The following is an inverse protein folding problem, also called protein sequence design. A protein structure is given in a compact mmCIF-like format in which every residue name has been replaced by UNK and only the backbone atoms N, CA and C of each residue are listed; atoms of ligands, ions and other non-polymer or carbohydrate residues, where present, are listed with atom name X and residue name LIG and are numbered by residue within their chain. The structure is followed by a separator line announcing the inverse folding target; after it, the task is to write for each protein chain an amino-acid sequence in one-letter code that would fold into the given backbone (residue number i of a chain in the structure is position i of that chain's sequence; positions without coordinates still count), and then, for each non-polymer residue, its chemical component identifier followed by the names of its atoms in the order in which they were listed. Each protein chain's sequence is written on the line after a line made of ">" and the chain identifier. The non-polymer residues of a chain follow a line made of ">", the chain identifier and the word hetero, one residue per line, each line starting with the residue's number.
data_IF_826858263566
#
_entry.id   IF_826858263566
#
_cell.length_a   1.000
_cell.length_b   1.000
_cell.length_c   1.000
_cell.angle_alpha   90.00
_cell.angle_beta   90.00
_cell.angle_gamma   90.00
#
_symmetry.space_group_name_H-M   'P 1'
#
loop_
_entity.id
_entity.type
_entity.pdbx_description
1 polymer ?
#
# COMPACT_ATOMS: atom_id res chain seq x y z
N UNK A 1 -25.93 -3.09 15.44
CA UNK A 1 -24.95 -3.72 16.10
C UNK A 1 -23.58 -2.95 16.41
N UNK A 2 -23.11 -3.13 17.55
CA UNK A 2 -21.64 -2.60 17.59
C UNK A 2 -20.31 -3.36 17.33
N UNK A 3 -19.77 -2.50 17.06
CA UNK A 3 -18.39 -2.95 16.27
C UNK A 3 -17.11 -3.41 17.39
N UNK A 4 -16.73 -4.54 17.34
CA UNK A 4 -15.44 -5.25 18.12
C UNK A 4 -14.13 -4.74 17.93
N UNK A 5 -14.24 -4.44 16.68
CA UNK A 5 -12.89 -3.74 15.92
C UNK A 5 -13.47 -3.11 14.43
N UNK A 6 -12.38 -1.98 14.56
CA UNK A 6 -12.56 -1.18 13.31
C UNK A 6 -10.93 -0.59 13.25
N UNK A 7 -11.16 -0.16 11.69
CA UNK A 7 -9.92 0.86 11.09
C UNK A 7 -10.45 1.78 10.60
N UNK A 8 -9.99 2.90 11.11
CA UNK A 8 -10.51 4.40 11.30
C UNK A 8 -9.84 5.28 9.85
N UNK A 9 -10.53 5.62 9.00
CA UNK A 9 -9.87 5.78 7.82
C UNK A 9 -9.70 7.62 7.95
N UNK A 10 -8.67 8.66 8.33
CA UNK A 10 -8.79 10.01 7.74
C UNK A 10 -8.98 10.20 6.73
N UNK A 11 -9.58 10.45 5.41
CA UNK A 11 -10.01 11.03 4.73
C UNK A 11 -8.84 12.20 3.97
N UNK A 12 -8.98 13.07 4.84
CA UNK A 12 -8.22 14.63 5.07
C UNK A 12 -6.87 14.31 5.06
N UNK A 13 -6.66 13.36 5.91
CA UNK A 13 -4.90 12.76 5.70
C UNK A 13 -4.52 12.20 4.38
N UNK A 14 -5.56 11.65 4.16
CA UNK A 14 -4.79 10.97 2.39
C UNK A 14 -5.23 12.10 1.54
N UNK A 15 -5.73 12.91 1.68
CA UNK A 15 -5.84 14.36 0.78
C UNK A 15 -4.20 15.04 0.74
N UNK A 16 -4.23 15.61 2.28
CA UNK A 16 -2.50 16.33 2.25
C UNK A 16 -1.59 15.64 1.68
N UNK A 17 -1.58 14.34 2.18
CA UNK A 17 -0.76 13.48 2.00
C UNK A 17 -0.39 13.28 0.50
N UNK A 18 -1.50 13.30 -0.55
CA UNK A 18 -0.98 13.48 -1.95
C UNK A 18 -0.84 14.80 -2.48
N UNK A 19 -1.54 15.95 -1.72
CA UNK A 19 -1.36 17.46 -1.98
C UNK A 19 0.15 17.20 -1.79
N UNK A 20 0.78 17.12 -0.61
CA UNK A 20 2.34 17.24 -0.30
C UNK A 20 2.99 16.52 -1.08
N UNK A 21 2.90 15.10 -1.63
CA UNK A 21 3.88 14.58 -2.57
C UNK A 21 3.30 14.99 -3.74
N UNK A 22 2.16 15.58 -4.79
CA UNK A 22 2.74 15.97 -5.63
C UNK A 22 2.54 17.27 -5.68
N UNK A 23 2.73 18.30 -4.83
CA UNK A 23 4.07 19.28 -4.81
C UNK A 23 5.09 19.44 -4.69
N UNK A 24 5.94 18.13 -4.02
CA UNK A 24 7.09 17.66 -3.89
C UNK A 24 7.73 17.16 -5.56
N UNK A 25 6.71 16.45 -6.14
CA UNK A 25 7.48 15.54 -7.10
C UNK A 25 7.42 16.71 -8.62
N UNK A 26 6.44 17.40 -8.17
CA UNK A 26 6.33 18.98 -9.41
C UNK A 26 5.93 18.05 -10.94
N UNK A 27 5.49 17.47 -10.73
CA UNK A 27 4.94 16.77 -11.87
C UNK A 27 3.91 15.25 -11.87
N UNK A 28 3.41 15.08 -12.73
CA UNK A 28 1.78 14.49 -12.81
C UNK A 28 1.88 13.39 -11.30
N UNK A 29 0.76 12.73 -10.82
CA UNK A 29 0.77 12.14 -9.78
C UNK A 29 -0.19 11.16 -10.58
N UNK A 30 0.30 9.10 -9.96
CA UNK A 30 -0.31 8.42 -10.03
C UNK A 30 -0.54 7.88 -8.78
N UNK A 31 -1.84 7.77 -8.25
CA UNK A 31 -2.16 7.21 -6.60
C UNK A 31 -2.03 6.02 -6.82
N UNK A 32 -1.33 5.12 -5.78
CA UNK A 32 -1.60 3.39 -6.29
C UNK A 32 -2.45 3.40 -5.67
N UNK A 33 -3.80 2.62 -5.59
CA UNK A 33 -4.84 2.31 -5.27
C UNK A 33 -5.04 1.09 -4.59
N UNK A 34 -4.24 0.37 -5.26
CA UNK A 34 -4.16 -1.30 -5.83
C UNK A 34 -4.77 -2.50 -4.41
N UNK A 35 -4.76 -3.63 -3.65
CA UNK A 35 -5.40 -4.20 -2.37
C UNK A 35 -6.43 -3.31 -1.41
N UNK A 36 -7.47 -3.40 -2.08
CA UNK A 36 -8.33 -2.38 -1.66
C UNK A 36 -7.89 -0.65 -0.93
N UNK A 37 -6.92 -0.23 -1.70
CA UNK A 37 -6.25 1.18 -1.71
C UNK A 37 -5.70 0.92 0.08
N UNK A 38 -4.50 -0.24 -0.05
CA UNK A 38 -3.69 -1.10 0.56
C UNK A 38 -4.56 -1.11 2.16
N UNK A 39 -5.67 -1.61 2.16
CA UNK A 39 -6.56 -2.24 2.86
C UNK A 39 -7.42 -0.74 3.63
N UNK A 40 -7.56 0.49 3.20
CA UNK A 40 -7.64 1.68 3.60
C UNK A 40 -9.26 2.14 2.75
N UNK A 41 -9.64 0.93 2.13
CA UNK A 41 -11.07 0.75 1.03
C UNK A 41 -10.66 1.77 -0.36
N UNK A 42 -11.14 0.95 -1.08
CA UNK A 42 -10.55 0.80 -2.65
C UNK A 42 -11.02 2.54 -3.45
N UNK A 43 -12.98 2.81 -3.39
CA UNK A 43 -13.49 4.09 -3.76
C UNK A 43 -13.26 5.28 -3.11
N UNK A 44 -13.80 5.14 -1.34
CA UNK A 44 -13.21 6.21 -1.02
C UNK A 44 -11.78 7.00 -1.30
N UNK A 45 -10.90 6.16 -0.55
CA UNK A 45 -9.69 6.71 -1.32
C UNK A 45 -9.34 7.25 -2.38
N UNK A 46 -9.89 6.65 -3.41
CA UNK A 46 -9.59 6.45 -4.72
C UNK A 46 -10.14 8.07 -5.32
N UNK A 47 -11.21 8.23 -4.90
CA UNK A 47 -12.19 9.70 -4.53
C UNK A 47 -11.32 10.96 -4.09
N UNK A 48 -10.89 10.84 -2.63
CA UNK A 48 -10.08 11.49 -2.22
C UNK A 48 -8.70 12.04 -2.23
N UNK A 49 -7.95 10.77 -3.36
CA UNK A 49 -6.69 11.02 -3.71
C UNK A 49 -6.65 12.20 -4.67
N UNK A 50 -7.89 11.61 -5.81
CA UNK A 50 -8.35 12.82 -6.97
C UNK A 50 -8.39 13.96 -6.49
N UNK A 51 -9.02 14.39 -5.57
CA UNK A 51 -9.23 15.54 -4.70
C UNK A 51 -8.01 15.69 -4.02
N UNK A 52 -6.91 15.20 -3.99
CA UNK A 52 -5.99 15.84 -3.24
C UNK A 52 -4.97 16.37 -4.18
N UNK A 53 -5.76 15.83 -5.62
CA UNK A 53 -4.46 16.51 -6.63
C UNK A 53 -3.66 15.53 -7.75
N UNK A 54 -3.70 13.98 -7.52
CA UNK A 54 -3.90 12.91 -8.25
C UNK A 54 -4.46 13.88 -9.39
N UNK A 55 -3.47 13.15 -10.27
CA UNK A 55 -4.30 12.90 -11.88
C UNK A 55 -4.46 11.41 -12.29
N UNK A 56 -3.81 10.33 -12.00
CA UNK A 56 -3.97 9.03 -12.46
C UNK A 56 -4.24 8.19 -11.16
N UNK A 57 -4.64 7.13 -11.54
CA UNK A 57 -5.47 5.82 -10.41
C UNK A 57 -4.46 4.47 -10.84
N UNK A 58 -3.25 4.14 -9.99
CA UNK A 58 -2.96 2.98 -10.64
C UNK A 58 -3.34 1.86 -9.48
N UNK A 59 -3.74 0.36 -10.47
CA UNK A 59 -4.53 -0.46 -9.66
C UNK A 59 -3.46 -1.85 -10.00
N UNK A 60 -3.64 -2.81 -9.22
CA UNK A 60 -2.82 -4.01 -9.50
C UNK A 60 -3.87 -4.85 -10.64
N UNK A 61 -4.56 -5.46 -10.36
CA UNK A 61 -5.70 -6.06 -11.20
C UNK A 61 -6.68 -5.40 -11.60
N UNK A 62 -7.31 -5.84 -13.03
CA UNK A 62 -7.96 -5.29 -13.91
C UNK A 62 -9.55 -5.61 -13.13
N UNK A 63 -10.03 -5.64 -11.87
CA UNK A 63 -11.33 -6.02 -11.38
C UNK A 63 -11.13 -4.98 -10.05
N UNK A 64 -10.07 -4.13 -9.73
CA UNK A 64 -9.62 -2.81 -9.18
C UNK A 64 -10.50 -1.71 -9.99
N UNK A 65 -9.72 -2.11 -11.23
CA UNK A 65 -10.07 -0.94 -11.73
C UNK A 65 -12.00 -0.70 -12.78
N UNK A 66 -12.17 -1.99 -12.89
CA UNK A 66 -13.44 -2.01 -13.15
C UNK A 66 -14.65 -1.68 -12.13
N UNK A 67 -14.20 -2.42 -10.52
CA UNK A 67 -14.79 -1.00 -9.60
C UNK A 67 -14.69 0.08 -9.04
N UNK A 68 -13.57 0.69 -10.11
CA UNK A 68 -13.43 2.33 -9.68
C UNK A 68 -14.70 2.54 -11.25
N UNK A 69 -14.32 2.15 -12.16
CA UNK A 69 -15.47 2.70 -13.17
C UNK A 69 -16.86 2.43 -12.78
N UNK A 70 -17.00 1.39 -12.11
CA UNK A 70 -18.19 1.25 -11.96
C UNK A 70 -19.00 2.09 -10.96
N UNK A 71 -17.92 2.61 -9.52
CA UNK A 71 -18.05 3.83 -8.74
C UNK A 71 -18.51 5.21 -9.43
N UNK A 72 -18.00 5.19 -10.43
CA UNK A 72 -18.19 6.82 -11.44
C UNK A 72 -17.06 7.24 -11.57
N UNK A 73 -15.73 6.54 -11.21
CA UNK A 73 -14.29 7.07 -11.59
C UNK A 73 -14.04 7.41 -12.94
N UNK A 74 -13.88 8.67 -13.40
CA UNK A 74 -13.52 9.20 -14.88
C UNK A 74 -11.82 9.50 -15.54
N UNK A 75 -11.22 9.65 -13.79
CA UNK A 75 -10.18 9.71 -14.50
C UNK A 75 -9.25 8.63 -14.55
N UNK A 76 -8.26 8.71 -15.96
CA UNK A 76 -7.45 7.77 -16.29
C UNK A 76 -6.63 7.03 -14.62
N UNK A 77 -7.01 5.11 -15.23
CA UNK A 77 -7.10 3.89 -14.97
C UNK A 77 -5.42 3.24 -15.19
N UNK A 78 -4.66 2.88 -14.31
CA UNK A 78 -3.55 1.94 -14.95
C UNK A 78 -3.70 0.81 -13.95
N UNK A 79 -4.00 -0.18 -14.97
CA UNK A 79 -3.74 -1.65 -14.50
C UNK A 79 -2.44 -2.46 -14.62
N UNK A 80 -1.71 -2.78 -14.15
CA UNK A 80 -0.54 -3.43 -14.58
C UNK A 80 -0.37 -5.22 -14.09
N UNK A 81 -0.97 -5.97 -13.09
CA UNK A 81 -1.20 -7.06 -13.19
C UNK A 81 -2.15 -7.92 -14.10
N UNK A 82 -1.71 -7.67 -15.42
CA UNK A 82 -2.84 -8.24 -16.46
C UNK A 82 -1.89 -8.79 -17.19
N UNK A 83 -1.73 -10.62 -16.64
CA UNK A 83 -1.37 -11.55 -17.53
C UNK A 83 -2.26 -12.07 -18.61
N UNK A 84 -1.26 -12.41 -20.09
CA UNK A 84 -2.27 -12.96 -21.27
C UNK A 84 -3.57 -13.64 -20.79
N UNK A 85 -4.36 -13.76 -21.41
CA UNK A 85 -5.72 -14.53 -21.68
C UNK A 85 -6.64 -13.37 -20.56
N UNK A 86 -6.13 -12.15 -20.00
CA UNK A 86 -7.02 -11.39 -19.62
C UNK A 86 -8.35 -11.23 -20.29
N UNK A 87 -9.09 -10.78 -19.65
CA UNK A 87 -10.60 -10.33 -20.43
C UNK A 87 -10.23 -8.31 -20.63
N UNK A 88 -9.02 -8.66 -21.71
CA UNK A 88 -8.75 -7.45 -22.48
C UNK A 88 -9.70 -6.60 -22.68
N UNK A 89 -10.88 -6.91 -23.39
CA UNK A 89 -12.07 -6.63 -23.92
C UNK A 89 -12.79 -6.04 -23.24
N UNK A 90 -13.22 -5.77 -21.36
CA UNK A 90 -13.43 -5.13 -20.50
C UNK A 90 -12.60 -4.39 -19.85
N UNK A 91 -11.88 -4.57 -20.38
CA UNK A 91 -10.29 -3.02 -19.84
C UNK A 91 -10.39 -2.27 -20.88
N UNK A 92 -10.47 -2.39 -22.53
CA UNK A 92 -11.33 -1.39 -23.49
C UNK A 92 -12.26 -0.58 -22.84
N UNK A 93 -13.39 -1.12 -23.15
CA UNK A 93 -14.70 -0.89 -23.26
C UNK A 93 -14.66 -0.01 -22.30
N UNK A 94 -14.08 -0.13 -21.02
CA UNK A 94 -14.21 1.01 -19.81
C UNK A 94 -12.95 1.49 -19.60
N UNK A 95 -12.38 2.24 -20.59
CA UNK A 95 -10.89 2.76 -20.71
C UNK A 95 -9.99 2.94 -19.37
N UNK A 96 -9.56 1.73 -19.47
CA UNK A 96 -9.00 1.06 -18.65
C UNK A 96 -7.44 1.17 -19.22
N UNK A 97 -6.47 1.79 -19.00
CA UNK A 97 -5.09 1.34 -19.91
C UNK A 97 -4.22 0.66 -18.88
N UNK A 98 -3.32 -0.69 -19.81
CA UNK A 98 -2.83 -1.91 -19.29
C UNK A 98 -1.75 -1.90 -19.54
N UNK A 99 -1.15 -2.19 -18.50
CA UNK A 99 0.62 -2.62 -18.60
C UNK A 99 0.92 -3.73 -19.44
N UNK A 100 1.34 -3.87 -19.93
CA UNK A 100 2.29 -4.88 -20.78
C UNK A 100 3.43 -5.36 -20.56
N UNK A 101 4.16 -6.21 -20.52
CA UNK A 101 5.02 -7.00 -20.30
C UNK A 101 6.19 -7.92 -21.04
N UNK A 102 5.38 -8.60 -22.00
CA UNK A 102 5.71 -9.18 -23.13
C UNK A 102 5.21 -9.32 -24.21
N UNK A 103 5.56 -9.33 -25.10
CA UNK A 103 4.61 -9.46 -26.82
C UNK A 103 3.80 -10.54 -26.47
N UNK A 104 3.91 -11.36 -26.21
CA UNK A 104 2.30 -12.58 -25.99
C UNK A 104 1.34 -11.31 -25.81
N UNK A 105 1.35 -10.79 -24.52
CA UNK A 105 0.27 -9.98 -23.79
C UNK A 105 0.17 -8.61 -24.77
N UNK A 106 0.93 -8.08 -25.65
CA UNK A 106 0.91 -6.85 -26.52
C UNK A 106 0.06 -7.45 -27.38
N UNK A 107 0.03 -8.86 -27.96
CA UNK A 107 -0.49 -8.84 -29.19
C UNK A 107 -1.66 -9.32 -28.90
N UNK A 108 -2.15 -9.79 -27.98
CA UNK A 108 -3.16 -9.99 -27.07
C UNK A 108 -4.19 -9.20 -27.04
N UNK A 109 -3.91 -7.69 -26.65
CA UNK A 109 -4.56 -6.67 -26.51
C UNK A 109 -4.37 -6.12 -27.80
N UNK A 110 -3.85 -6.25 -28.45
CA UNK A 110 -3.38 -5.47 -30.13
C UNK A 110 -4.76 -5.96 -30.97
N UNK A 111 -5.12 -7.67 -30.73
CA UNK A 111 -6.47 -8.40 -31.30
C UNK A 111 -7.82 -7.96 -30.83
N UNK A 112 -7.52 -6.92 -29.55
CA UNK A 112 -9.38 -6.73 -29.29
C UNK A 112 -9.91 -6.16 -30.15
N UNK A 113 -10.86 -6.41 -30.28
CA UNK A 113 -12.29 -5.93 -31.47
C UNK A 113 -12.80 -4.93 -30.81
N UNK A 114 -12.80 -3.67 -30.46
CA UNK A 114 -13.51 -2.83 -30.28
C UNK A 114 -13.19 -1.63 -31.30
N UNK A 115 -14.46 -0.69 -30.53
CA UNK A 115 -14.43 1.12 -31.44
C UNK A 115 -13.39 1.98 -30.70
N UNK A 116 -13.24 1.81 -29.80
CA UNK A 116 -11.52 1.87 -28.96
C UNK A 116 -10.86 1.58 -29.45
N UNK A 117 -9.71 2.18 -29.66
CA UNK A 117 -7.87 1.73 -29.69
C UNK A 117 -7.40 1.46 -28.05
N UNK A 118 -7.18 -0.14 -28.51
CA UNK A 118 -6.37 -0.39 -26.64
C UNK A 118 -4.93 0.64 -26.44
N UNK A 119 -5.44 1.01 -25.24
CA UNK A 119 -4.47 1.93 -24.40
C UNK A 119 -3.34 1.26 -23.83
N UNK A 120 -2.30 1.25 -24.03
CA UNK A 120 -1.00 0.45 -23.00
C UNK A 120 0.09 1.54 -22.43
N UNK A 121 1.01 1.25 -21.09
CA UNK A 121 1.69 1.17 -20.67
C UNK A 121 3.03 0.18 -20.87
N UNK A 122 4.24 0.41 -21.58
CA UNK A 122 5.01 -0.75 -21.57
C UNK A 122 5.69 -0.29 -20.52
N UNK A 123 5.65 -1.97 -19.92
CA UNK A 123 6.70 -2.23 -18.65
C UNK A 123 7.93 -2.51 -18.68
N UNK A 124 9.13 -2.00 -18.49
CA UNK A 124 10.45 -2.51 -18.78
C UNK A 124 11.05 -2.79 -17.60
N UNK A 125 11.92 -3.98 -17.52
CA UNK A 125 12.98 -4.32 -16.66
C UNK A 125 14.33 -3.83 -16.99
N UNK A 126 14.05 -2.78 -15.50
CA UNK A 126 15.50 -2.19 -15.62
C UNK A 126 17.02 -2.65 -14.50
N UNK A 127 16.40 -4.13 -14.29
CA UNK A 127 16.92 -4.25 -13.15
C UNK A 127 16.41 -4.70 -11.35
N UNK A 128 15.23 -4.93 -11.75
CA UNK A 128 14.33 -5.52 -10.37
C UNK A 128 14.47 -7.03 -10.87
N UNK A 129 14.46 -7.46 -11.88
CA UNK A 129 13.87 -8.90 -12.21
C UNK A 129 12.64 -9.42 -12.02
N UNK A 130 11.84 -8.45 -11.50
CA UNK A 130 10.01 -8.99 -11.04
C UNK A 130 9.43 -9.14 -12.24
N UNK A 131 9.17 -8.16 -13.23
CA UNK A 131 8.18 -7.89 -14.23
C UNK A 131 9.13 -7.01 -15.27
N UNK A 132 8.49 -6.84 -16.46
CA UNK A 132 8.65 -6.07 -17.21
C UNK A 132 9.36 -6.36 -18.61
N UNK A 133 9.46 -5.94 -20.07
CA UNK A 133 10.23 -6.39 -20.77
C UNK A 133 12.01 -6.30 -20.91
N UNK A 134 12.67 -7.67 -20.96
CA UNK A 134 13.74 -7.55 -20.69
C UNK A 134 14.59 -8.04 -21.96
N UNK A 135 14.21 -9.70 -22.48
CA UNK A 135 14.89 -10.42 -23.41
C UNK A 135 14.11 -10.39 -24.62
N UNK A 136 12.89 -9.93 -24.37
CA UNK A 136 11.79 -9.41 -25.64
C UNK A 136 12.02 -8.13 -26.49
N UNK A 137 12.68 -7.21 -25.31
CA UNK A 137 12.71 -5.53 -25.44
C UNK A 137 13.20 -5.20 -27.18
N UNK A 138 14.56 -5.75 -27.55
CA UNK A 138 15.22 -6.31 -28.86
C UNK A 138 14.40 -6.42 -29.93
N UNK A 139 13.50 -7.56 -29.58
CA UNK A 139 12.33 -7.88 -30.61
C UNK A 139 11.42 -7.25 -30.94
N UNK A 140 10.95 -5.88 -30.15
CA UNK A 140 9.94 -5.32 -30.06
C UNK A 140 9.73 -4.37 -31.59
N UNK A 141 9.44 -4.32 -32.50
CA UNK A 141 9.60 -3.46 -34.10
C UNK A 141 7.58 -2.63 -34.02
N UNK A 142 7.84 -2.27 -34.91
CA UNK A 142 6.38 -1.08 -35.31
C UNK A 142 5.58 -2.41 -35.50
N UNK A 143 5.71 -3.24 -35.91
CA UNK A 143 4.58 -4.59 -36.27
C UNK A 143 4.04 -4.70 -35.02
N UNK A 144 4.30 -4.85 -33.79
CA UNK A 144 3.80 -5.56 -32.54
C UNK A 144 3.41 -4.12 -32.38
N UNK A 145 3.53 -2.95 -31.95
CA UNK A 145 2.77 -1.56 -32.10
C UNK A 145 1.98 -1.25 -32.27
N UNK A 146 1.54 -1.92 -33.51
CA UNK A 146 0.62 -1.23 -34.71
C UNK A 146 -0.56 -1.11 -34.15
N UNK A 147 -1.23 -1.97 -33.38
CA UNK A 147 -2.61 -2.43 -32.67
C UNK A 147 -3.14 -1.95 -32.09
N UNK A 148 -2.19 -1.10 -31.16
CA UNK A 148 -2.44 -0.21 -29.59
C UNK A 148 -2.05 1.08 -29.51
N UNK A 149 -2.64 2.13 -28.84
CA UNK A 149 -1.84 3.16 -28.75
C UNK A 149 -0.76 3.64 -27.45
N UNK A 150 0.22 3.47 -28.00
CA UNK A 150 1.09 3.48 -26.53
C UNK A 150 1.48 4.67 -25.63
N UNK A 151 0.84 5.04 -24.62
CA UNK A 151 0.65 6.17 -23.46
C UNK A 151 1.99 5.91 -22.75
N UNK A 152 2.58 4.95 -22.53
CA UNK A 152 3.45 5.32 -21.66
C UNK A 152 4.34 4.26 -21.22
N UNK A 153 5.50 4.71 -20.88
CA UNK A 153 6.44 3.65 -20.59
C UNK A 153 6.99 3.72 -18.85
N UNK A 154 7.05 2.79 -18.70
CA UNK A 154 7.15 2.66 -16.95
C UNK A 154 8.56 1.55 -16.19
N UNK A 155 9.05 1.35 -15.19
CA UNK A 155 9.74 0.60 -14.77
C UNK A 155 9.57 0.80 -13.27
N UNK A 156 10.32 0.30 -12.25
CA UNK A 156 10.46 -0.36 -10.74
C UNK A 156 11.47 -0.37 -10.24
N UNK A 157 11.87 0.62 -9.30
CA UNK A 157 13.35 0.73 -8.60
C UNK A 157 13.03 -0.66 -7.30
N UNK A 158 14.62 -1.24 -7.45
CA UNK A 158 14.56 -2.56 -6.39
C UNK A 158 15.09 -1.89 -5.20
N UNK A 159 15.65 -0.55 -5.27
CA UNK A 159 16.17 0.08 -3.70
C UNK A 159 16.17 1.22 -3.86
N UNK A 160 15.04 1.99 -4.33
CA UNK A 160 14.97 3.51 -3.75
C UNK A 160 14.33 3.67 -2.59
N UNK A 161 14.22 3.23 -1.72
CA UNK A 161 14.38 3.21 -0.46
C UNK A 161 15.75 3.09 0.26
N UNK A 162 16.83 2.90 -0.51
CA UNK A 162 17.97 2.80 0.24
C UNK A 162 19.06 3.97 -1.00
N UNK A 163 18.84 5.38 -0.27
CA UNK A 163 19.59 6.38 -1.69
C UNK A 163 21.21 5.83 -1.26
N UNK A 164 21.91 6.08 -2.41
CA UNK A 164 22.74 6.52 -2.87
C UNK A 164 23.44 4.98 -3.68
N UNK A 165 22.53 3.74 -3.27
CA UNK A 165 22.82 2.72 -4.08
C UNK A 165 23.33 2.55 -5.62
N UNK A 166 24.29 2.41 -6.17
CA UNK A 166 24.92 2.33 -7.33
C UNK A 166 23.99 1.64 -8.32
N UNK A 167 23.00 0.50 -7.84
CA UNK A 167 21.94 0.00 -8.37
C UNK A 167 20.85 1.80 -8.69
N UNK A 168 20.17 2.14 -8.09
CA UNK A 168 19.36 3.22 -8.62
C UNK A 168 19.72 4.01 -9.82
N UNK A 169 21.15 4.35 -9.59
CA UNK A 169 21.55 5.08 -10.59
C UNK A 169 21.67 4.33 -12.42
N UNK A 170 22.07 2.98 -12.10
CA UNK A 170 22.21 1.94 -13.27
C UNK A 170 20.78 1.68 -13.55
N UNK A 171 19.40 1.60 -12.60
CA UNK A 171 18.30 1.58 -13.43
C UNK A 171 17.59 2.67 -14.36
N UNK A 172 18.09 3.92 -13.14
CA UNK A 172 17.75 5.01 -14.12
C UNK A 172 18.26 5.70 -15.56
N UNK A 173 19.84 4.99 -15.77
CA UNK A 173 20.29 4.95 -17.01
C UNK A 173 19.42 3.67 -18.12
N UNK A 174 19.55 2.74 -17.55
CA UNK A 174 18.96 2.14 -18.73
C UNK A 174 17.45 2.14 -18.78
N UNK A 175 16.33 2.41 -18.02
CA UNK A 175 15.33 3.68 -17.89
C UNK A 175 15.74 4.12 -19.23
N UNK A 176 16.13 5.34 -19.21
CA UNK A 176 16.53 6.11 -20.17
C UNK A 176 17.09 6.07 -21.43
N UNK A 177 17.62 4.59 -21.81
CA UNK A 177 18.32 4.29 -22.90
C UNK A 177 16.33 2.96 -23.60
N UNK A 178 15.66 3.15 -22.73
CA UNK A 178 14.80 1.91 -23.35
C UNK A 178 13.60 3.04 -23.83
N UNK A 179 13.60 4.67 -22.97
CA UNK A 179 12.71 5.52 -23.35
C UNK A 179 13.41 6.21 -24.77
N UNK A 180 14.77 6.36 -24.93
CA UNK A 180 15.21 6.55 -26.36
C UNK A 180 15.12 5.91 -27.63
N UNK A 181 15.02 4.36 -27.20
CA UNK A 181 14.50 3.47 -28.19
C UNK A 181 13.49 3.32 -28.83
N UNK A 182 12.61 4.13 -28.05
CA UNK A 182 10.70 4.22 -28.09
C UNK A 182 10.87 5.26 -29.10
N UNK A 183 11.52 6.17 -28.10
CA UNK A 183 11.30 7.79 -29.30
C UNK A 183 12.15 7.53 -30.76
N UNK A 184 12.97 6.73 -30.96
CA UNK A 184 13.59 6.70 -32.45
C UNK A 184 12.92 5.57 -32.96
N UNK A 185 11.63 5.07 -32.83
CA UNK A 185 10.67 4.65 -33.16
C UNK A 185 9.64 5.14 -33.82
N UNK A 186 9.51 6.97 -33.00
CA UNK A 186 8.36 7.58 -33.41
C UNK A 186 7.36 7.65 -32.24
N UNK A 187 7.71 7.25 -30.93
CA UNK A 187 7.13 7.20 -30.10
C UNK A 187 7.50 8.85 -29.26
N UNK A 188 7.74 9.92 -29.39
CA UNK A 188 8.31 10.93 -28.70
C UNK A 188 7.30 11.59 -27.79
N UNK A 189 6.14 11.51 -27.66
CA UNK A 189 5.16 11.88 -26.38
C UNK A 189 4.46 10.99 -25.52
N UNK A 190 5.65 9.85 -25.03
CA UNK A 190 5.07 8.88 -24.10
C UNK A 190 5.11 9.38 -22.72
N UNK A 191 4.09 9.53 -21.73
CA UNK A 191 4.38 9.30 -20.14
C UNK A 191 5.65 8.42 -19.65
N UNK A 192 6.44 8.65 -19.07
CA UNK A 192 7.16 8.12 -18.42
C UNK A 192 7.36 8.39 -17.19
N UNK A 193 7.19 7.30 -16.68
CA UNK A 193 6.87 7.70 -14.94
C UNK A 193 8.06 6.11 -14.14
N UNK A 194 8.54 6.54 -13.33
CA UNK A 194 10.11 5.27 -12.76
C UNK A 194 9.87 5.56 -11.19
N UNK A 195 9.68 6.69 -11.09
CA UNK A 195 9.70 6.79 -9.47
C UNK A 195 8.76 6.66 -8.21
N UNK A 196 8.76 5.31 -7.39
CA UNK A 196 7.31 5.13 -6.40
C UNK A 196 7.39 6.17 -5.65
N UNK A 197 7.24 5.62 -4.02
CA UNK A 197 6.88 6.54 -2.89
C UNK A 197 8.38 7.60 -2.33
N UNK A 198 9.04 6.33 -2.65
CA UNK A 198 10.81 6.35 -2.12
C UNK A 198 11.70 7.75 -2.63
N UNK A 199 11.39 7.26 -4.02
CA UNK A 199 11.98 7.86 -5.02
C UNK A 199 11.52 9.07 -5.29
N UNK A 200 10.21 9.56 -5.23
CA UNK A 200 9.26 10.57 -4.85
C UNK A 200 9.74 11.56 -4.26
N UNK A 201 10.31 10.68 -2.88
CA UNK A 201 10.63 11.60 -1.36
C UNK A 201 11.71 12.13 -1.59
N UNK A 202 12.63 11.27 -2.64
CA UNK A 202 14.31 11.64 -2.23
C UNK A 202 15.26 12.09 -3.89
N UNK A 203 14.25 11.51 -4.30
CA UNK A 203 15.01 11.75 -5.88
C UNK A 203 14.31 11.84 -7.46
N UNK A 204 14.11 13.61 -7.47
CA UNK A 204 13.66 14.34 -7.86
C UNK A 204 13.83 13.82 -9.70
N UNK A 205 15.22 13.39 -9.65
CA UNK A 205 16.11 12.98 -11.17
C UNK A 205 14.99 12.25 -11.86
N UNK A 206 14.71 11.30 -11.41
CA UNK A 206 14.08 9.80 -11.70
C UNK A 206 11.99 10.59 -11.60
N UNK A 207 11.70 11.64 -11.58
CA UNK A 207 10.26 11.68 -11.73
C UNK A 207 9.28 11.80 -12.90
N UNK A 208 10.40 12.12 -13.87
CA UNK A 208 10.16 12.00 -15.45
C UNK A 208 8.99 13.36 -15.14
N UNK A 209 7.43 12.27 -16.09
CA UNK A 209 6.45 13.38 -16.21
C UNK A 209 5.07 12.84 -15.27
N UNK A 210 5.18 11.43 -14.84
CA UNK A 210 4.72 10.63 -13.92
C UNK A 210 5.17 10.00 -12.19
N UNK A 211 4.85 10.30 -11.25
CA UNK A 211 5.47 9.75 -10.04
C UNK A 211 4.38 8.77 -9.61
N UNK A 212 4.67 7.78 -9.34
CA UNK A 212 3.74 6.42 -8.61
C UNK A 212 3.56 5.88 -7.01
N UNK A 213 2.81 6.77 -6.14
CA UNK A 213 2.81 6.92 -5.01
C UNK A 213 2.03 6.22 -4.61
N UNK A 214 2.34 5.21 -3.32
CA UNK A 214 1.54 4.12 -3.18
C UNK A 214 1.27 4.32 -1.35
N UNK A 215 2.43 3.75 -0.78
CA UNK A 215 2.41 3.85 0.74
C UNK A 215 2.54 5.41 1.47
N UNK A 216 3.54 6.26 0.42
CA UNK A 216 3.53 7.58 1.00
C UNK A 216 1.89 8.19 1.49
N UNK A 217 1.02 8.18 0.21
CA UNK A 217 -0.46 8.81 0.39
C UNK A 217 -1.16 8.30 1.48
N UNK A 218 -1.10 6.74 2.18
CA UNK A 218 -1.42 6.47 3.50
C UNK A 218 -0.78 6.64 4.39
N UNK A 219 0.26 7.91 4.21
CA UNK A 219 0.75 8.61 5.31
C UNK A 219 2.08 7.72 6.15
N UNK A 220 2.00 7.02 5.45
CA UNK A 220 3.37 5.81 5.41
C UNK A 220 4.68 6.18 5.17
N UNK A 221 5.83 5.80 6.12
CA UNK A 221 7.32 5.87 5.63
C UNK A 221 7.23 4.68 4.80
N UNK A 222 7.73 4.95 3.44
CA UNK A 222 8.28 3.84 2.84
C UNK A 222 9.29 2.44 3.47
N UNK A 223 10.14 3.25 4.11
CA UNK A 223 11.18 2.81 5.05
C UNK A 223 11.68 3.49 6.01
N UNK A 224 11.12 3.27 7.45
CA UNK A 224 12.18 3.85 8.38
C UNK A 224 12.94 4.54 8.75
N UNK A 225 13.83 3.44 8.72
CA UNK A 225 15.42 3.41 8.93
C UNK A 225 16.25 3.55 8.14
N UNK A 226 16.24 4.35 6.81
CA UNK A 226 16.60 4.56 5.51
C UNK A 226 16.45 5.96 5.41
N UNK A 227 14.79 6.69 5.19
CA UNK A 227 14.39 7.43 4.98
C UNK A 227 13.66 8.75 5.91
N UNK A 228 13.64 8.03 7.54
CA UNK A 228 12.76 8.65 8.07
C UNK A 228 11.24 8.56 8.60
N UNK A 229 10.73 8.55 9.81
CA UNK A 229 9.35 8.50 10.28
C UNK A 229 8.56 9.21 9.28
N UNK A 230 7.30 8.63 9.43
CA UNK A 230 6.16 9.73 8.67
C UNK A 230 6.28 10.94 9.43
N UNK A 231 6.74 11.12 10.18
CA UNK A 231 6.12 12.83 10.90
C UNK A 231 7.40 13.46 10.46
N UNK A 232 8.49 13.16 10.19
CA UNK A 232 9.99 13.42 9.66
C UNK A 232 9.94 13.82 8.20
N UNK A 233 9.07 12.76 7.42
CA UNK A 233 8.54 12.85 6.14
C UNK A 233 7.60 14.09 5.62
N UNK A 234 6.86 14.78 6.75
CA UNK A 234 5.85 15.63 6.63
C UNK A 234 4.06 14.86 6.00
N UNK A 235 4.52 13.78 6.68
CA UNK A 235 3.29 12.45 6.48
C UNK A 235 2.61 12.17 7.35
N UNK A 236 1.21 12.44 7.27
CA UNK A 236 0.16 11.92 8.08
C UNK A 236 -0.37 10.41 8.03
N UNK A 237 -0.32 9.32 8.83
CA UNK A 237 -0.47 8.14 8.98
C UNK A 237 -2.34 8.22 8.90
N UNK A 238 -2.77 7.64 7.94
CA UNK A 238 -4.10 7.76 8.04
C UNK A 238 -5.23 6.23 8.29
N UNK A 239 -4.63 5.55 9.01
CA UNK A 239 -5.75 4.21 9.52
C UNK A 239 -5.17 4.38 11.09
N UNK A 240 -6.16 4.02 11.82
CA UNK A 240 -5.94 4.22 13.33
C UNK A 240 -6.97 2.80 12.95
N UNK A 241 -5.99 1.62 13.83
CA UNK A 241 -6.95 0.11 14.51
C UNK A 241 -6.74 0.36 15.57
N UNK A 242 -8.41 -0.07 16.23
CA UNK A 242 -8.75 0.00 17.20
C UNK A 242 -9.45 -1.83 17.23
N UNK A 243 -10.04 -1.74 18.88
CA UNK A 243 -10.74 -3.07 18.90
C UNK A 243 -10.93 -2.88 20.68
N UNK A 244 -11.99 -3.74 20.95
CA UNK A 244 -12.60 -3.88 22.10
C UNK A 244 -12.13 -4.57 23.08
N UNK A 245 -11.41 -4.05 24.41
CA UNK A 245 -11.45 -5.34 25.26
C UNK A 245 -13.05 -6.35 25.90
N UNK A 246 -12.65 -7.18 25.43
CA UNK A 246 -13.59 -8.32 25.38
C UNK A 246 -13.87 -8.54 27.21
N UNK A 247 -13.02 -8.56 27.49
CA UNK A 247 -12.52 -9.11 29.04
C UNK A 247 -11.68 -8.29 29.57
N UNK A 248 -11.52 -7.93 30.89
CA UNK A 248 -10.41 -7.44 31.94
C UNK A 248 -10.49 -8.32 32.67
N UNK A 249 -9.24 -8.63 33.41
CA UNK A 249 -9.12 -9.67 34.75
C UNK A 249 -8.05 -9.73 35.12
N UNK A 250 -8.49 -9.63 36.92
CA UNK A 250 -6.84 -9.13 37.88
C UNK A 250 -6.32 -11.24 37.88
N UNK A 251 -4.98 -11.10 37.42
CA UNK A 251 -4.37 -12.41 38.09
C UNK A 251 -3.54 -12.32 38.56
N UNK A 252 -2.99 -13.05 39.36
CA UNK A 252 -2.26 -13.16 40.30
C UNK A 252 -0.16 -13.68 39.61
N UNK A 253 0.56 -13.04 39.74
CA UNK A 253 2.16 -13.44 39.65
C UNK A 253 2.28 -15.30 39.71
N UNK A 254 2.99 -15.37 38.66
CA UNK A 254 2.91 -16.91 38.17
C UNK A 254 1.58 -17.68 37.25
N UNK A 255 0.68 -16.35 36.60
CA UNK A 255 -0.12 -16.91 35.92
C UNK A 255 0.16 -17.17 34.49
N UNK A 256 0.05 -18.58 33.79
CA UNK A 256 0.25 -18.63 32.52
C UNK A 256 -0.50 -18.38 31.64
N UNK A 257 -0.58 -17.69 30.84
CA UNK A 257 -0.71 -17.10 29.95
C UNK A 257 -1.00 -17.58 28.08
N UNK A 258 -2.30 -18.16 27.47
CA UNK A 258 -2.31 -18.59 25.93
C UNK A 258 -2.26 -19.99 25.80
N UNK A 259 -1.78 -20.27 24.52
CA UNK A 259 -1.67 -21.39 24.04
C UNK A 259 -0.01 -21.40 24.61
N UNK A 260 -0.03 -22.91 24.57
CA UNK A 260 1.59 -23.52 25.51
C UNK A 260 1.61 -22.63 26.69
N UNK A 261 1.25 -21.82 27.36
CA UNK A 261 1.44 -21.16 28.24
C UNK A 261 3.07 -20.63 28.19
N UNK A 262 3.40 -20.27 27.33
CA UNK A 262 4.28 -19.85 26.78
C UNK A 262 4.99 -18.39 27.06
N UNK A 263 3.99 -17.65 27.68
CA UNK A 263 4.10 -16.53 28.94
C UNK A 263 3.80 -16.97 30.08
N UNK A 264 4.28 -15.89 31.16
CA UNK A 264 3.75 -16.22 32.75
C UNK A 264 4.09 -14.60 32.78
N UNK A 265 2.68 -14.45 34.06
CA UNK A 265 3.13 -13.16 34.66
C UNK A 265 3.86 -12.73 35.74
N UNK A 266 5.25 -11.84 35.55
CA UNK A 266 5.74 -11.72 36.27
C UNK A 266 5.17 -11.05 38.10
N UNK A 267 4.59 -10.56 37.51
CA UNK A 267 3.62 -10.00 39.01
C UNK A 267 2.03 -10.31 39.16
N UNK A 268 1.36 -9.66 39.96
CA UNK A 268 0.28 -9.58 39.94
C UNK A 268 -0.02 -8.25 38.90
N UNK A 269 -1.19 -8.71 37.98
CA UNK A 269 -1.42 -7.50 37.15
C UNK A 269 -2.91 -7.91 36.22
N UNK A 270 -3.44 -6.92 35.46
CA UNK A 270 -4.83 -7.27 35.06
C UNK A 270 -4.45 -7.05 33.58
N UNK A 271 -5.06 -8.32 33.09
CA UNK A 271 -4.87 -9.01 31.82
C UNK A 271 -6.41 -8.45 30.50
N UNK A 272 -6.02 -8.03 29.71
CA UNK A 272 -6.82 -6.75 28.63
C UNK A 272 -6.83 -8.74 27.24
N UNK A 273 -8.11 -9.03 27.40
CA UNK A 273 -8.49 -9.67 26.29
C UNK A 273 -8.96 -9.03 24.74
N UNK A 274 -8.31 -8.18 24.35
CA UNK A 274 -8.33 -7.63 23.12
C UNK A 274 -9.49 -8.84 21.95
N UNK A 275 -10.44 -8.16 21.66
CA UNK A 275 -11.42 -8.89 20.40
C UNK A 275 -11.07 -8.72 18.43
N UNK A 276 -9.70 -9.27 18.64
CA UNK A 276 -8.99 -9.04 17.51
C UNK A 276 -7.79 -10.48 17.29
N UNK A 277 -7.59 -10.84 16.23
CA UNK A 277 -6.71 -11.89 16.31
C UNK A 277 -6.38 -12.29 14.56
N UNK A 278 -5.50 -13.04 14.65
CA UNK A 278 -5.16 -13.32 13.11
C UNK A 278 -5.79 -14.00 11.93
N UNK A 279 -7.10 -13.74 12.05
CA UNK A 279 -8.25 -13.84 11.13
C UNK A 279 -8.82 -12.77 10.63
N UNK A 280 -8.21 -11.40 11.89
CA UNK A 280 -8.38 -10.32 11.27
C UNK A 280 -7.26 -9.74 10.89
N UNK A 281 -5.90 -10.15 10.70
CA UNK A 281 -5.10 -9.39 10.50
C UNK A 281 -3.72 -9.26 10.82
N UNK A 282 -3.76 -9.53 12.61
CA UNK A 282 -2.97 -9.29 13.51
C UNK A 282 -2.26 -10.45 13.36
N UNK A 283 -0.45 -10.12 13.38
CA UNK A 283 0.39 -11.40 12.85
C UNK A 283 0.65 -11.81 13.96
N UNK A 284 0.29 -13.56 13.48
CA UNK A 284 0.42 -14.46 14.81
C UNK A 284 1.72 -14.49 15.88
N UNK A 285 2.87 -14.15 15.15
CA UNK A 285 4.46 -13.89 15.69
C UNK A 285 4.70 -13.22 16.13
N UNK A 286 3.35 -11.88 16.18
CA UNK A 286 3.92 -10.37 16.67
C UNK A 286 4.36 -10.65 18.54
N UNK A 287 5.85 -9.95 18.57
CA UNK A 287 5.91 -9.82 20.39
C UNK A 287 6.73 -8.46 20.23
N UNK A 288 6.32 -7.70 21.50
CA UNK A 288 6.82 -6.48 21.27
C UNK A 288 6.28 -5.04 21.15
N UNK A 289 4.61 -5.56 20.67
CA UNK A 289 3.91 -4.76 20.07
C UNK A 289 2.90 -4.99 21.01
N UNK A 290 1.53 -4.64 20.76
CA UNK A 290 0.66 -4.57 21.93
C UNK A 290 -0.43 -3.63 21.35
N UNK A 291 -1.43 -2.87 22.69
CA UNK A 291 -2.47 -1.96 22.42
C UNK A 291 -2.07 -0.95 23.07
N UNK A 292 -2.89 0.34 22.97
CA UNK A 292 -2.43 1.49 23.99
C UNK A 292 -4.34 1.90 24.17
N UNK A 293 -3.89 2.55 25.99
CA UNK A 293 -5.44 2.64 26.63
C UNK A 293 -5.14 3.94 27.09
N UNK A 294 -5.79 5.15 26.98
CA UNK A 294 -5.08 6.63 27.21
C UNK A 294 -3.57 7.01 27.31
N UNK A 295 -3.16 6.32 26.49
CA UNK A 295 -1.64 6.79 26.01
C UNK A 295 -1.13 5.97 26.65
N UNK A 296 -1.42 4.86 27.23
CA UNK A 296 -0.17 3.80 27.61
C UNK A 296 -0.47 2.81 27.23
N UNK A 297 0.68 2.17 26.78
CA UNK A 297 0.98 0.85 26.25
C UNK A 297 1.21 -0.09 26.73
N UNK A 298 0.12 -1.02 26.18
CA UNK A 298 -0.50 -2.61 27.04
C UNK A 298 0.01 -3.62 26.27
N UNK A 299 1.67 -4.48 26.39
CA UNK A 299 2.16 -5.28 25.61
C UNK A 299 2.31 -6.71 25.51
N UNK A 300 1.61 -7.18 24.26
CA UNK A 300 0.98 -8.58 24.16
C UNK A 300 1.73 -9.18 25.40
N UNK A 301 0.84 -10.84 25.81
CA UNK A 301 1.41 -11.42 26.26
C UNK A 301 0.74 -12.84 26.14
N UNK A 302 1.54 -13.75 25.88
CA UNK A 302 1.79 -14.99 25.53
C UNK A 302 1.35 -14.94 23.89
N UNK A 303 0.42 -15.77 23.29
CA UNK A 303 0.61 -15.88 21.74
C UNK A 303 -0.88 -15.61 21.10
N UNK A 304 -0.81 -14.93 20.41
CA UNK A 304 -1.91 -14.38 19.63
C UNK A 304 -2.64 -15.57 18.67
N UNK A 305 -4.20 -15.59 19.01
CA UNK A 305 -4.91 -16.37 18.79
C UNK A 305 -5.99 -16.36 17.14
N UNK A 306 -6.57 -17.09 17.28
CA UNK A 306 -7.58 -16.80 15.52
C UNK A 306 -8.39 -15.36 16.15
N UNK A 307 -9.01 -15.20 16.82
CA UNK A 307 -9.90 -14.58 16.86
C UNK A 307 -9.72 -13.36 17.87
N UNK A 308 -8.81 -13.27 18.70
CA UNK A 308 -8.63 -12.87 20.02
C UNK A 308 -6.73 -12.56 20.23
N UNK A 309 -6.17 -11.59 21.28
CA UNK A 309 -4.86 -11.81 22.14
C UNK A 309 -4.76 -11.20 23.49
N UNK A 310 -3.90 -11.38 23.99
CA UNK A 310 -4.26 -10.55 25.23
C UNK A 310 -3.09 -9.76 25.52
N UNK A 311 -3.12 -9.04 26.36
CA UNK A 311 -2.34 -7.64 26.54
C UNK A 311 -2.10 -8.12 27.96
N UNK A 312 -0.45 -7.07 28.94
CA UNK A 312 -0.87 -6.91 30.19
C UNK A 312 -0.78 -5.27 29.91
N UNK A 313 -2.25 -4.81 30.86
CA UNK A 313 -2.25 -3.33 31.27
C UNK A 313 -1.96 -3.29 32.21
N UNK A 314 -1.05 -3.71 32.98
CA UNK A 314 -0.59 -3.26 34.17
C UNK A 314 -1.35 -3.47 35.10
N UNK A 315 -1.25 -3.50 36.66
CA UNK A 315 -2.06 -3.43 37.94
C UNK A 315 -2.85 -2.10 38.33
N UNK A 316 -2.52 -1.54 38.10
CA UNK A 316 -3.00 0.27 38.51
C UNK A 316 -3.66 0.28 37.27
N UNK A 317 -4.04 -0.06 35.55
CA UNK A 317 -4.71 0.22 34.68
C UNK A 317 -6.14 0.25 35.32
N UNK A 318 -6.79 1.35 34.51
CA UNK A 318 -8.37 1.86 34.82
C UNK A 318 -9.18 1.30 33.38
N UNK A 319 -8.83 0.79 32.68
CA UNK A 319 -9.28 -0.43 31.43
C UNK A 319 -10.26 -1.10 32.25
N UNK A 320 -11.44 -1.37 31.69
CA UNK A 320 -13.02 -1.77 31.67
C UNK A 320 -13.18 -2.76 30.68
N UNK A 321 -13.77 -4.47 30.62
CA UNK A 321 -14.58 -5.01 29.42
C UNK A 321 -15.49 -3.51 29.06
N UNK A 322 -15.74 -3.85 27.47
CA UNK A 322 -16.11 -3.01 26.72
C UNK A 322 -15.39 -1.20 25.52
N UNK A 323 -13.91 -1.25 27.00
CA UNK A 323 -13.89 -0.24 26.48
C UNK A 323 -12.55 -0.81 24.97
N UNK A 324 -12.70 1.22 24.56
CA UNK A 324 -11.41 0.51 22.87
C UNK A 324 -10.19 1.21 23.37
N UNK A 325 -9.39 0.17 22.97
CA UNK A 325 -8.09 0.67 23.20
C UNK A 325 -7.57 0.35 21.22
N UNK A 326 -6.80 1.16 20.90
CA UNK A 326 -5.66 1.52 20.11
C UNK A 326 -4.58 0.26 19.65
N UNK A 327 -5.09 -0.31 18.32
CA UNK A 327 -3.93 -1.41 18.64
C UNK A 327 -2.27 -0.69 17.84
N UNK A 328 -3.11 0.14 16.38
CA UNK A 328 -1.88 1.32 15.92
C UNK A 328 -2.28 2.21 15.56
N UNK A 329 -2.02 3.44 15.77
CA UNK A 329 -2.66 4.86 14.96
C UNK A 329 -1.27 5.53 14.24
N UNK A 330 -1.88 6.95 14.91
CA UNK A 330 -0.36 8.15 14.24
C UNK A 330 0.93 8.03 14.99
N UNK A 331 0.90 7.68 16.46
CA UNK A 331 2.07 7.39 17.37
C UNK A 331 1.72 8.99 17.74
N UNK A 332 1.14 9.82 17.78
CA UNK A 332 0.83 11.28 18.14
C UNK A 332 0.58 11.13 19.98
N UNK A 333 -0.32 10.00 20.14
CA UNK A 333 -1.13 10.15 21.54
C UNK A 333 -0.01 9.00 22.27
N UNK A 334 1.01 8.62 21.56
CA UNK A 334 1.86 7.53 22.74
C UNK A 334 1.58 6.20 22.01
N UNK A 335 0.33 5.99 21.32
CA UNK A 335 0.22 4.67 20.86
C UNK A 335 0.90 3.91 20.23
N UNK A 336 1.29 3.18 19.78
CA UNK A 336 1.87 2.09 18.98
C UNK A 336 1.51 2.89 17.73
N UNK A 337 2.59 2.16 16.63
CA UNK A 337 2.07 2.76 15.68
C UNK A 337 2.37 1.64 14.06
N UNK A 338 2.39 1.50 13.26
CA UNK A 338 1.89 0.25 12.69
C UNK A 338 3.60 -0.10 11.93
N UNK A 339 4.74 0.74 12.12
CA UNK A 339 5.66 0.63 12.20
C UNK A 339 6.33 0.08 13.04
N UNK A 340 5.98 -0.21 14.18
CA UNK A 340 6.34 -1.15 15.99
C UNK A 340 5.91 -2.07 15.63
N UNK A 341 4.57 -2.82 15.13
CA UNK A 341 4.00 -3.60 14.97
C UNK A 341 4.69 -4.65 13.74
N UNK A 342 5.50 -3.43 12.53
CA UNK A 342 5.99 -4.22 11.33
C UNK A 342 7.05 -4.96 12.31
N UNK A 343 7.89 -4.33 12.68
CA UNK A 343 9.10 -4.65 13.64
C UNK A 343 8.77 -5.74 14.49
N UNK A 344 7.61 -5.61 15.15
CA UNK A 344 7.52 -6.91 16.37
C UNK A 344 7.05 -7.65 15.81
N UNK A 345 6.82 -7.63 14.29
CA UNK A 345 6.42 -9.12 13.40
C UNK A 345 7.76 -9.83 12.82
N UNK A 346 8.62 -8.68 12.15
CA UNK A 346 9.62 -9.74 11.34
C UNK A 346 9.34 -8.83 10.13
N UNK A 347 7.91 -8.22 9.98
CA UNK A 347 7.31 -7.51 8.80
C UNK A 347 7.60 -5.65 8.47
N UNK A 348 6.49 -5.69 7.55
CA UNK A 348 6.77 -3.60 6.96
C UNK A 348 5.33 -3.32 7.33
N UNK A 349 5.26 -2.00 7.61
CA UNK A 349 4.10 -1.40 7.38
C UNK A 349 2.93 -1.69 6.17
N UNK A 350 3.22 -2.03 5.11
CA UNK A 350 2.57 -2.34 4.28
C UNK A 350 2.05 -3.34 4.00
N UNK A 351 2.22 -4.56 4.66
CA UNK A 351 1.96 -5.93 4.63
C UNK A 351 0.44 -5.95 6.02
N UNK A 352 1.16 -4.95 7.27
CA UNK A 352 0.40 -4.70 8.52
C UNK A 352 -0.79 -3.76 7.72
N UNK A 353 -0.46 -3.19 6.86
CA UNK A 353 -2.25 -2.72 6.82
C UNK A 353 -2.87 -3.06 5.18
N UNK A 354 -2.48 -3.97 4.70
CA UNK A 354 -2.80 -4.43 3.89
C UNK A 354 -3.45 -6.16 4.08
N UNK A 355 -3.13 -6.42 5.09
CA UNK A 355 -3.46 -7.29 5.65
C UNK A 355 -4.50 -7.37 6.58
N UNK A 356 -5.29 -6.51 6.86
CA UNK A 356 -6.95 -6.39 7.89
C UNK A 356 -7.94 -6.66 6.93
N UNK A 357 -8.39 -7.65 7.98
CA UNK A 357 -9.40 -8.04 6.51
C UNK A 357 -10.82 -7.85 6.74
N UNK A 358 -11.55 -8.35 5.93
CA UNK A 358 -12.89 -7.69 6.17
C UNK A 358 -14.07 -8.03 7.27
N UNK A 359 -13.61 -8.59 8.19
CA UNK A 359 -14.37 -8.81 9.33
C UNK A 359 -13.65 -7.57 10.32
N UNK A 360 -13.24 -6.62 9.97
CA UNK A 360 -12.73 -5.58 10.03
C UNK A 360 -13.51 -4.15 9.36
N UNK A 361 -14.53 -3.51 10.19
CA UNK A 361 -15.04 -2.36 8.92
C UNK A 361 -14.27 -1.57 8.83
N UNK A 362 -14.43 -0.70 7.99
CA UNK A 362 -13.96 0.60 7.57
C UNK A 362 -14.97 2.00 8.08
N UNK A 363 -13.99 2.72 8.82
CA UNK A 363 -14.82 3.59 9.38
C UNK A 363 -14.22 4.90 8.66
N UNK A 364 -14.74 5.94 8.10
CA UNK A 364 -14.04 6.96 7.19
C UNK A 364 -14.84 8.53 7.53
N UNK A 365 -13.66 8.55 8.53
CA UNK A 365 -13.68 10.33 9.17
C UNK A 365 -13.16 11.48 7.99
N UNK A 366 -13.88 12.68 7.91
CA UNK A 366 -13.14 13.61 6.58
C UNK A 366 -12.12 14.35 7.06
#
# INVERSE_FOLDING_TARGET
>A
MTNRAEAVVNLSAIKANVATLKAKAGVDLMAVVKADAYGHGLVPVAKVALDGGATWLGVALLEEAIALRAAGITAPILAWLVPPGSDFQSAVDNDIDIAVASIKALDEVSAVKSSKRPRVHLEVDTGMTRGGFLDEWPKIDALHLHGVEIVGIFSHFARADEPGQPQNLSQLNRFKKMVASLESFGYPNLIRHLSNSAATIKDQASAFDMVRTGIAIYGLSPDVKTLGTSKELGLIPAMTLRAKLHLVKKVPEGSPVGYGATAVTKSATKLGLVAMGYADGIPRIAQSAGVSFLGDKAPIIGRVSMDQFVVDLGADSTAQSGDWVTVFGSGADGEYTVDDWGAASGSINYELVTRIGPRVPRIYEP
#
